data_IF_532760521941
#
_entry.id   IF_532760521941
#
_cell.length_a   1.000
_cell.length_b   1.000
_cell.length_c   1.000
_cell.angle_alpha   90.00
_cell.angle_beta   90.00
_cell.angle_gamma   90.00
#
_symmetry.space_group_name_H-M   'P 1'
#
loop_
_entity.id
_entity.type
_entity.pdbx_description
1 polymer ?
#
# COMPACT_ATOMS: atom_id res chain seq x y z
N UNK A 1 -5.23 -19.48 7.92
CA UNK A 1 -4.03 -18.66 7.40
C UNK A 1 -4.32 -17.20 8.47
N UNK A 2 -3.42 -16.40 8.98
CA UNK A 2 -3.80 -14.98 9.92
C UNK A 2 -4.44 -13.92 9.19
N UNK A 3 -5.65 -13.11 9.68
CA UNK A 3 -6.32 -12.68 9.22
C UNK A 3 -5.56 -11.20 7.93
N UNK A 4 -4.48 -10.88 8.56
CA UNK A 4 -3.55 -10.23 7.62
C UNK A 4 -2.72 -10.64 6.51
N UNK A 5 -2.75 -12.13 6.28
CA UNK A 5 -2.57 -12.67 5.07
C UNK A 5 -3.70 -12.87 3.98
N UNK A 6 -4.88 -13.21 4.74
CA UNK A 6 -6.28 -12.98 4.05
C UNK A 6 -6.38 -11.67 3.44
N UNK A 7 -6.01 -10.86 4.59
CA UNK A 7 -6.31 -8.98 4.07
C UNK A 7 -5.82 -8.44 3.04
N UNK A 8 -4.59 -9.38 3.06
CA UNK A 8 -3.60 -8.96 1.76
C UNK A 8 -3.88 -9.85 0.67
N UNK A 9 -4.30 -10.78 0.65
CA UNK A 9 -4.97 -11.88 -0.26
C UNK A 9 -6.16 -10.94 -1.57
N UNK A 10 -7.05 -10.64 -0.45
CA UNK A 10 -8.05 -10.15 -1.10
C UNK A 10 -7.81 -8.93 -1.68
N UNK A 11 -6.84 -7.80 -1.65
CA UNK A 11 -6.18 -6.63 -2.31
C UNK A 11 -5.17 -7.56 -3.25
N UNK A 12 -4.43 -8.39 -3.28
CA UNK A 12 -4.03 -8.61 -4.69
C UNK A 12 -4.74 -9.47 -5.60
N UNK A 13 -6.07 -10.13 -5.35
CA UNK A 13 -7.05 -10.36 -5.69
C UNK A 13 -7.57 -9.85 -7.05
N UNK A 14 -8.33 -8.53 -6.32
CA UNK A 14 -9.03 -7.10 -6.20
C UNK A 14 -7.91 -6.71 -7.37
N UNK A 15 -6.55 -6.23 -7.40
CA UNK A 15 -5.68 -5.90 -8.40
C UNK A 15 -5.36 -7.17 -9.72
N UNK A 16 -5.72 -8.14 -9.55
CA UNK A 16 -5.62 -8.95 -10.78
C UNK A 16 -6.66 -9.09 -11.40
N UNK A 17 -7.99 -8.73 -10.86
CA UNK A 17 -8.83 -8.65 -11.54
C UNK A 17 -9.07 -7.56 -12.76
N UNK A 18 -8.54 -7.81 -13.76
CA UNK A 18 -8.26 -6.39 -14.47
C UNK A 18 -9.81 -6.12 -15.53
N UNK A 19 -10.61 -5.81 -14.66
CA UNK A 19 -11.70 -5.11 -15.02
C UNK A 19 -11.69 -3.38 -15.65
N UNK A 20 -10.65 -2.82 -15.27
CA UNK A 20 -10.11 -1.09 -15.90
C UNK A 20 -9.00 -1.13 -14.90
N UNK A 21 -8.28 -0.68 -16.42
CA UNK A 21 -6.96 0.08 -16.32
C UNK A 21 -6.67 0.97 -14.98
N UNK A 22 -7.65 1.61 -14.85
CA UNK A 22 -7.89 3.23 -14.27
C UNK A 22 -7.68 2.20 -12.92
N UNK A 23 -8.64 1.47 -12.05
CA UNK A 23 -8.68 0.48 -11.07
C UNK A 23 -7.34 0.53 -10.24
N UNK A 24 -6.78 -0.40 -11.87
CA UNK A 24 -5.31 -1.38 -11.03
C UNK A 24 -4.41 -0.32 -11.49
N UNK A 25 -4.61 0.90 -11.95
CA UNK A 25 -3.58 2.16 -11.50
C UNK A 25 -3.72 2.96 -10.21
N UNK A 26 -4.73 2.88 -9.45
CA UNK A 26 -4.89 3.25 -8.12
C UNK A 26 -4.92 2.40 -7.10
N UNK A 27 -4.76 1.04 -7.50
CA UNK A 27 -4.15 -0.30 -6.34
C UNK A 27 -2.77 -0.11 -6.34
N UNK A 28 -2.42 0.24 -8.00
CA UNK A 28 -0.92 0.26 -7.62
C UNK A 28 -0.07 1.58 -7.31
N UNK A 29 -0.85 2.29 -6.76
CA UNK A 29 -0.68 3.53 -5.96
C UNK A 29 -0.32 3.45 -4.38
N UNK A 30 -1.46 2.50 -4.05
CA UNK A 30 -1.63 2.18 -2.64
C UNK A 30 -0.60 1.21 -2.33
N UNK A 31 -0.54 -0.22 -3.25
CA UNK A 31 0.32 -0.90 -2.94
C UNK A 31 2.02 -0.77 -3.25
N UNK A 32 2.21 0.66 -3.54
CA UNK A 32 3.39 0.93 -3.84
C UNK A 32 3.84 2.06 -2.47
N UNK A 33 2.53 3.03 -2.24
CA UNK A 33 3.15 3.32 -0.91
C UNK A 33 2.80 2.64 0.27
N UNK A 34 2.50 1.31 -0.01
CA UNK A 34 2.56 0.27 1.93
C UNK A 34 3.95 0.33 1.33
N UNK A 35 4.94 -0.39 -0.10
CA UNK A 35 5.89 -0.56 -0.08
C UNK A 35 7.07 0.26 0.35
N UNK A 36 6.55 1.67 0.54
CA UNK A 36 7.14 3.18 1.10
C UNK A 36 7.37 2.60 2.29
N UNK A 37 6.13 2.86 2.57
CA UNK A 37 6.34 2.38 4.42
C UNK A 37 6.84 1.86 4.97
N UNK A 38 6.66 0.51 4.17
CA UNK A 38 7.47 -0.89 5.02
C UNK A 38 9.37 -1.04 4.41
N UNK A 39 9.73 -0.05 3.48
CA UNK A 39 11.15 -0.09 3.61
C UNK A 39 11.73 -0.44 4.57
N UNK A 40 12.45 -1.25 5.28
CA UNK A 40 13.31 -1.42 5.95
C UNK A 40 14.22 -0.11 6.44
N UNK A 41 14.48 0.51 7.61
CA UNK A 41 15.41 1.45 8.10
C UNK A 41 16.81 1.36 7.94
N UNK A 42 17.63 1.49 7.20
CA UNK A 42 19.09 1.79 7.08
C UNK A 42 19.73 2.86 7.77
N UNK A 43 21.21 2.32 8.43
CA UNK A 43 22.09 3.74 8.93
C UNK A 43 22.64 4.60 7.81
N UNK A 44 22.91 3.60 6.09
CA UNK A 44 23.34 4.33 5.22
C UNK A 44 22.35 4.80 4.20
N UNK A 45 21.31 5.02 4.26
CA UNK A 45 20.20 5.19 2.94
C UNK A 45 20.34 7.38 3.06
N UNK A 46 19.71 7.18 1.91
CA UNK A 46 19.36 8.93 1.89
C UNK A 46 18.47 9.43 2.24
N UNK A 47 18.83 11.10 2.86
CA UNK A 47 17.64 11.38 3.40
C UNK A 47 16.11 11.73 2.19
N UNK A 48 16.28 11.16 0.99
CA UNK A 48 15.21 11.21 0.14
C UNK A 48 14.38 9.66 0.70
N UNK A 49 15.18 9.27 0.85
CA UNK A 49 14.44 7.62 1.25
C UNK A 49 13.67 7.53 2.74
N UNK A 50 14.55 8.24 3.54
CA UNK A 50 13.61 8.53 4.85
C UNK A 50 12.15 9.57 4.62
N UNK A 51 12.89 10.56 3.82
CA UNK A 51 11.28 11.31 3.34
C UNK A 51 10.15 10.45 2.91
N UNK A 52 10.39 9.66 1.89
CA UNK A 52 9.65 9.77 1.10
C UNK A 52 8.76 7.89 2.20
N UNK A 53 10.10 6.87 2.87
CA UNK A 53 8.78 6.19 3.85
C UNK A 53 8.36 7.43 4.85
N UNK A 54 8.26 8.38 5.43
CA UNK A 54 7.21 9.32 6.07
C UNK A 54 6.19 9.81 5.58
N UNK A 55 6.24 10.03 4.39
CA UNK A 55 5.46 10.58 3.95
C UNK A 55 4.30 9.81 3.28
N UNK A 56 4.69 8.25 2.77
CA UNK A 56 4.18 7.48 3.11
C UNK A 56 3.35 6.75 4.00
N UNK A 57 4.04 6.43 5.38
CA UNK A 57 3.28 6.53 6.51
C UNK A 57 2.18 7.50 6.47
N UNK A 58 2.95 8.67 6.82
CA UNK A 58 1.51 9.77 6.61
C UNK A 58 0.66 9.93 6.10
N UNK A 59 1.01 9.52 5.01
CA UNK A 59 -0.79 9.25 3.79
C UNK A 59 -1.73 8.26 4.33
N UNK A 60 -1.32 6.95 5.43
CA UNK A 60 -2.38 6.16 5.40
C UNK A 60 -2.66 6.75 6.80
N UNK A 61 -1.99 7.87 7.71
CA UNK A 61 -2.10 8.14 8.82
C UNK A 61 -3.16 9.59 8.95
N UNK A 62 -2.78 10.26 8.10
CA UNK A 62 -4.14 11.04 7.65
C UNK A 62 -5.49 11.35 7.94
N UNK A 63 -5.84 11.94 8.80
CA UNK A 63 -7.35 11.80 9.17
C UNK A 63 -8.46 13.09 8.38
N UNK A 64 -7.39 14.14 8.76
CA UNK A 64 -8.13 15.35 8.40
C UNK A 64 -6.86 16.34 6.96
N UNK A 65 -8.02 17.20 6.17
CA UNK A 65 -7.03 18.06 5.08
C UNK A 65 -6.55 17.22 3.98
N UNK A 66 -6.17 17.96 3.21
CA UNK A 66 -5.85 17.35 1.54
C UNK A 66 -5.65 16.28 1.18
N UNK A 67 -4.39 15.67 2.13
CA UNK A 67 -3.75 14.47 2.55
C UNK A 67 -4.74 13.41 2.42
N UNK A 68 -5.62 13.68 3.52
CA UNK A 68 -6.68 12.68 3.91
C UNK A 68 -8.00 12.06 2.76
N UNK A 69 -8.27 13.96 2.36
CA UNK A 69 -8.94 13.94 1.00
C UNK A 69 -8.90 13.12 -0.17
N UNK A 70 -7.15 13.35 -0.72
CA UNK A 70 -6.51 12.33 -1.66
C UNK A 70 -6.62 10.88 -1.22
N UNK A 71 -6.09 10.90 0.19
CA UNK A 71 -6.04 9.13 0.37
C UNK A 71 -7.50 8.65 -0.03
N UNK A 72 -8.51 9.00 0.96
CA UNK A 72 -10.05 8.50 0.43
C UNK A 72 -10.48 8.85 -1.25
N UNK A 73 -9.59 9.50 -1.87
CA UNK A 73 -10.30 9.56 -3.16
C UNK A 73 -9.62 8.45 -3.87
N UNK A 74 -8.46 8.33 -3.99
CA UNK A 74 -7.71 7.29 -3.89
C UNK A 74 -8.48 5.65 -4.01
N UNK A 75 -8.58 5.37 -2.75
CA UNK A 75 -9.44 4.32 -2.70
C UNK A 75 -10.34 4.43 -3.05
N UNK A 76 -11.59 5.26 -3.49
CA UNK A 76 -12.46 5.23 -4.12
C UNK A 76 -12.47 4.82 -5.59
N UNK A 77 -10.97 5.55 -6.05
CA UNK A 77 -10.64 5.32 -7.72
C UNK A 77 -10.44 3.69 -7.63
N UNK A 78 -10.16 3.20 -6.60
CA UNK A 78 -9.19 1.84 -6.48
C UNK A 78 -10.83 0.81 -5.82
N UNK A 79 -11.84 1.53 -5.50
CA UNK A 79 -13.00 0.74 -5.58
C UNK A 79 -12.74 0.12 -4.16
N UNK A 80 -12.12 0.55 -2.95
CA UNK A 80 -11.99 0.05 -1.75
C UNK A 80 -12.42 0.81 -0.59
N UNK A 81 -12.84 0.25 0.38
CA UNK A 81 -13.53 1.29 1.40
C UNK A 81 -11.79 1.39 2.18
N UNK A 82 -11.55 3.09 2.76
CA UNK A 82 -10.59 3.66 2.89
C UNK A 82 -9.97 3.40 4.40
N UNK A 83 -11.55 3.21 5.34
CA UNK A 83 -11.01 2.52 6.47
C UNK A 83 -10.81 1.35 6.74
N UNK A 84 -10.73 0.53 5.99
CA UNK A 84 -10.40 -0.71 6.09
C UNK A 84 -8.93 -0.89 5.07
N UNK A 85 -8.36 0.06 4.10
CA UNK A 85 -7.23 0.23 3.92
C UNK A 85 -6.13 1.15 5.13
N UNK A 86 -6.61 1.58 5.24
CA UNK A 86 -6.21 2.44 6.94
C UNK A 86 -5.78 1.32 7.64
N UNK A 87 -6.63 0.14 8.16
CA UNK A 87 -6.55 -0.14 9.01
C UNK A 87 -5.80 -1.81 8.67
N UNK A 88 -5.86 -2.37 7.60
CA UNK A 88 -4.87 -3.04 6.96
C UNK A 88 -3.19 -2.23 6.28
N UNK A 89 -3.06 -1.36 6.01
CA UNK A 89 -1.93 -0.62 6.17
C UNK A 89 -1.29 -0.38 7.31
N UNK A 90 -1.88 0.14 8.34
CA UNK A 90 -1.40 0.00 9.76
C UNK A 90 -0.80 -1.20 10.34
N UNK A 91 -1.67 -2.82 10.25
CA UNK A 91 -0.96 -3.96 10.78
C UNK A 91 0.12 -3.97 10.04
N UNK A 92 0.05 -4.09 8.62
CA UNK A 92 1.48 -4.30 7.50
C UNK A 92 2.72 -3.39 8.19
N UNK A 93 2.59 -2.17 8.39
CA UNK A 93 3.65 -1.30 9.07
C UNK A 93 3.85 -1.50 10.28
N UNK A 94 3.15 -1.66 10.88
CA UNK A 94 3.53 -2.56 12.50
C UNK A 94 3.66 -4.24 12.64
N UNK A 95 3.33 -4.86 11.41
CA UNK A 95 3.45 -6.75 10.93
C UNK A 95 5.00 -6.60 11.74
N UNK A 96 5.82 -8.15 12.03
CA UNK A 96 6.63 -8.65 11.76
C UNK A 96 6.96 -9.37 10.30
N UNK A 97 5.88 -9.57 9.34
CA UNK A 97 5.58 -10.31 8.18
C UNK A 97 6.08 -9.05 7.00
N UNK A 98 6.74 -8.06 7.34
CA UNK A 98 7.14 -6.66 6.48
C UNK A 98 7.52 -7.78 5.25
N UNK A 99 8.97 -8.77 5.34
CA UNK A 99 9.08 -9.19 4.17
C UNK A 99 8.42 -9.77 2.90
N UNK A 100 8.16 -10.52 3.92
CA UNK A 100 6.91 -11.73 2.92
C UNK A 100 5.76 -10.71 2.34
N UNK A 101 5.28 -9.54 2.88
CA UNK A 101 4.04 -8.95 2.42
C UNK A 101 4.82 -8.58 1.03
N UNK A 102 5.85 -7.83 1.54
CA UNK A 102 7.12 -6.55 0.36
C UNK A 102 7.27 -7.60 -0.64
N UNK A 103 7.03 -8.72 -0.52
CA UNK A 103 7.87 -9.70 -1.77
C UNK A 103 6.67 -10.20 -2.57
N UNK A 104 5.60 -10.49 -1.90
CA UNK A 104 3.84 -10.75 -2.86
C UNK A 104 3.70 -8.96 -3.55
N UNK A 105 3.47 -8.24 -2.72
CA UNK A 105 3.19 -6.95 -3.34
C UNK A 105 4.56 -6.79 -4.70
N UNK A 106 5.48 -7.03 -4.40
CA UNK A 106 6.56 -6.66 -6.11
C UNK A 106 6.24 -7.63 -6.96
N UNK A 107 5.62 -9.01 -6.61
CA UNK A 107 5.53 -10.03 -7.61
C UNK A 107 4.30 -9.97 -8.28
N UNK A 108 2.92 -8.97 -8.00
CA UNK A 108 2.09 -8.20 -8.57
C UNK A 108 2.47 -7.20 -9.11
N UNK A 109 3.39 -6.33 -8.72
CA UNK A 109 3.28 -4.94 -9.67
C UNK A 109 4.39 -5.46 -10.80
N UNK A 110 5.23 -6.03 -10.35
CA UNK A 110 6.58 -6.43 -11.37
C UNK A 110 6.05 -7.63 -12.60
N UNK A 111 4.87 -8.25 -12.61
CA UNK A 111 3.99 -8.63 -13.12
C UNK A 111 3.78 -8.31 -14.76
N UNK A 112 3.43 -6.75 -14.76
CA UNK A 112 2.54 -6.23 -15.21
C UNK A 112 3.28 -5.12 -15.89
N UNK A 113 5.07 -5.03 -16.11
CA UNK A 113 5.94 -4.48 -16.43
C UNK A 113 6.31 -6.13 -17.97
N UNK A 114 5.67 -6.04 -18.45
CA UNK A 114 5.63 -6.63 -20.48
C UNK A 114 5.68 -5.36 -21.14
#
# INVERSE_FOLDING_TARGET
MNKLKLDLLNILQEYQYKDSPERSLFLAVILQALLDATKPMRSDESSQAITYRERAISWFAASIGVTATNFIEVCDMANLDSVYVRNFAYKVIHSKEKTFIRHRINQVLQTDRI
#
